data_IF_978595188226
#
_entry.id   IF_978595188226
#
_cell.length_a   1.000
_cell.length_b   1.000
_cell.length_c   1.000
_cell.angle_alpha   90.00
_cell.angle_beta   90.00
_cell.angle_gamma   90.00
#
_symmetry.space_group_name_H-M   'P 1'
#
loop_
_entity.id
_entity.type
_entity.pdbx_description
1 polymer ?
#
# COMPACT_ATOMS: atom_id res chain seq x y z
N UNK A 1 -8.70 1.49 -7.97
CA UNK A 1 -8.45 2.80 -6.39
C UNK A 1 -6.85 2.16 -6.67
N UNK A 2 -7.22 0.94 -5.85
CA UNK A 2 -4.76 1.06 -5.29
C UNK A 2 -3.94 1.32 -6.41
N UNK A 3 -4.57 1.11 -7.38
CA UNK A 3 -3.48 1.49 -9.01
C UNK A 3 -3.27 3.04 -8.87
N UNK A 4 -4.68 3.80 -9.23
CA UNK A 4 -4.46 4.87 -8.81
C UNK A 4 -4.15 5.63 -8.02
N UNK A 5 -4.39 4.92 -6.62
CA UNK A 5 -3.14 5.38 -5.37
C UNK A 5 -1.99 5.67 -5.58
N UNK A 6 -1.28 4.49 -6.28
CA UNK A 6 0.08 4.11 -6.35
C UNK A 6 0.64 4.84 -7.69
N UNK A 7 -0.08 5.74 -8.48
CA UNK A 7 0.44 6.09 -9.25
C UNK A 7 0.36 7.17 -9.25
N UNK A 8 -0.13 8.02 -7.96
CA UNK A 8 -0.22 9.31 -7.42
C UNK A 8 0.81 9.24 -6.76
N UNK A 9 1.27 8.41 -5.82
CA UNK A 9 2.11 8.05 -4.71
C UNK A 9 2.65 6.98 -4.29
N UNK A 10 3.62 6.22 -4.99
CA UNK A 10 4.43 5.14 -5.13
C UNK A 10 5.04 4.60 -3.73
N UNK A 11 5.23 5.51 -2.70
CA UNK A 11 6.34 5.26 -1.16
C UNK A 11 4.47 5.15 -0.86
N UNK A 12 3.74 4.37 -0.62
CA UNK A 12 2.66 4.61 0.08
C UNK A 12 2.78 3.08 0.87
N UNK A 13 3.21 3.06 2.26
CA UNK A 13 2.80 1.80 3.12
C UNK A 13 1.18 1.28 3.28
N UNK A 14 1.60 -0.05 3.22
CA UNK A 14 0.14 -0.77 2.89
C UNK A 14 -0.88 -0.17 3.97
N UNK A 15 -0.16 -0.28 5.07
CA UNK A 15 -1.45 0.35 6.57
C UNK A 15 -2.04 1.82 5.88
N UNK A 16 -1.57 2.94 5.59
CA UNK A 16 -1.88 3.76 4.82
C UNK A 16 -3.14 3.41 3.93
N UNK A 17 -3.04 2.42 2.79
CA UNK A 17 -3.44 2.19 2.09
C UNK A 17 -4.83 1.41 2.35
N UNK A 18 -4.66 1.05 3.51
CA UNK A 18 -5.20 0.23 4.45
C UNK A 18 -6.68 1.32 4.89
N UNK A 19 -5.95 2.12 5.60
CA UNK A 19 -6.66 2.96 6.28
C UNK A 19 -7.80 4.14 4.80
N UNK A 20 -7.40 3.91 3.86
CA UNK A 20 -7.69 4.90 2.39
C UNK A 20 -8.68 3.80 2.07
N UNK A 21 -8.67 2.80 1.88
CA UNK A 21 -9.79 1.76 1.66
C UNK A 21 -11.05 2.17 2.10
N UNK A 22 -10.51 1.78 3.46
CA UNK A 22 -11.88 2.49 4.74
C UNK A 22 -12.74 3.63 4.71
N UNK A 23 -11.33 4.40 4.41
CA UNK A 23 -11.82 5.83 4.73
C UNK A 23 -12.34 6.06 3.10
N UNK A 24 -12.11 6.14 2.11
CA UNK A 24 -12.40 6.89 0.58
C UNK A 24 -13.77 5.60 -0.12
N UNK A 25 -13.22 4.46 0.12
CA UNK A 25 -14.29 3.36 -0.18
C UNK A 25 -15.16 2.61 0.53
N UNK A 26 -14.93 2.58 1.83
CA UNK A 26 -15.77 2.01 3.15
C UNK A 26 -15.44 0.55 3.30
N UNK A 27 -14.02 0.22 2.75
CA UNK A 27 -14.06 -1.04 2.85
C UNK A 27 -12.71 -1.44 3.60
N UNK A 28 -13.03 -1.97 4.57
CA UNK A 28 -12.07 -2.56 5.77
C UNK A 28 -11.56 -3.75 5.01
N UNK A 29 -9.71 -3.65 5.56
CA UNK A 29 -8.91 -4.35 4.96
C UNK A 29 -7.65 -4.85 5.60
N UNK A 30 -7.34 -5.95 5.66
CA UNK A 30 -5.94 -6.18 6.42
C UNK A 30 -4.76 -5.73 5.51
N UNK A 31 -3.40 -5.38 6.21
CA UNK A 31 -2.48 -5.31 5.32
C UNK A 31 -1.92 -6.31 4.55
N UNK A 32 -2.11 -7.45 4.98
CA UNK A 32 -1.85 -8.58 4.44
C UNK A 32 -3.39 -8.60 2.83
N UNK A 33 -4.11 -8.37 3.24
CA UNK A 33 -5.23 -8.21 2.04
C UNK A 33 -5.04 -7.30 0.97
N UNK A 34 -4.08 -6.41 1.61
CA UNK A 34 -4.16 -4.95 0.47
C UNK A 34 -2.93 -5.79 -0.15
N UNK A 35 -1.90 -6.48 0.29
CA UNK A 35 -0.62 -6.45 0.10
C UNK A 35 -1.31 -7.66 -0.81
N UNK A 36 -1.87 -9.10 -0.92
CA UNK A 36 -2.17 -9.78 -1.88
C UNK A 36 -3.15 -9.45 -2.98
N UNK A 37 -3.55 -8.16 -2.88
CA UNK A 37 -4.73 -7.66 -4.01
C UNK A 37 -3.11 -7.23 -4.70
N UNK A 38 -2.39 -6.59 -4.24
CA UNK A 38 -1.09 -5.60 -4.68
C UNK A 38 -0.51 -6.57 -5.98
N UNK A 39 -0.19 -7.68 -5.10
CA UNK A 39 0.40 -8.98 -5.86
C UNK A 39 -0.17 -9.57 -6.81
N UNK A 40 -1.14 -9.66 -6.74
CA UNK A 40 -2.04 -10.01 -8.02
C UNK A 40 -2.57 -9.25 -9.10
N UNK A 41 -1.64 -7.81 -9.06
CA UNK A 41 -2.13 -6.87 -9.75
C UNK A 41 -0.54 -6.60 -9.94
N UNK A 42 0.49 -7.52 -9.67
CA UNK A 42 1.80 -7.04 -10.60
C UNK A 42 2.61 -6.22 -9.85
N UNK A 43 2.32 -5.61 -8.84
CA UNK A 43 3.17 -4.60 -7.94
C UNK A 43 4.18 -5.69 -7.07
N UNK A 44 5.02 -4.61 -6.61
CA UNK A 44 6.65 -5.51 -5.43
C UNK A 44 6.16 -4.64 -4.65
N UNK A 45 7.18 -4.73 -3.32
CA UNK A 45 7.18 -3.46 -2.30
C UNK A 45 8.69 -3.42 -2.62
N UNK A 46 9.20 -1.74 -2.60
CA UNK A 46 10.45 -1.29 -2.41
C UNK A 46 10.76 -1.43 -1.04
N UNK A 47 12.29 -2.39 -1.00
CA UNK A 47 12.73 -2.46 0.32
C UNK A 47 13.24 -1.22 1.00
N UNK A 48 12.54 -0.62 2.09
CA UNK A 48 13.24 0.67 2.97
C UNK A 48 14.45 0.46 3.43
N UNK A 49 15.81 0.52 2.98
CA UNK A 49 16.39 0.36 4.12
C UNK A 49 16.51 1.60 5.24
N UNK A 50 16.86 0.99 6.28
CA UNK A 50 16.71 2.67 7.63
C UNK A 50 18.09 2.47 7.75
N UNK A 51 18.42 3.22 7.09
CA UNK A 51 20.47 3.87 7.39
C UNK A 51 19.94 4.65 8.95
N UNK A 52 20.62 3.68 9.72
CA UNK A 52 21.03 4.43 11.10
C UNK A 52 21.83 5.00 11.09
N UNK A 53 22.60 5.70 10.40
CA UNK A 53 23.85 6.70 10.67
C UNK A 53 23.39 8.08 10.76
N UNK A 54 23.11 8.64 12.11
CA UNK A 54 23.12 9.68 13.00
C UNK A 54 24.17 9.69 13.97
#
# INVERSE_FOLDING_TARGET
FLEGSLQKRPEYYLRELAEDLRKVCGVAASEASVWRALQRIGYSRKQVEIDFSQ
#
